data_IF_742660489480
#
_entry.id   IF_742660489480
#
_cell.length_a   1.000
_cell.length_b   1.000
_cell.length_c   1.000
_cell.angle_alpha   90.00
_cell.angle_beta   90.00
_cell.angle_gamma   90.00
#
_symmetry.space_group_name_H-M   'P 1'
#
loop_
_entity.id
_entity.type
_entity.pdbx_description
1 polymer ?
#
# COMPACT_ATOMS: atom_id res chain seq x y z
N UNK A 1 -1.36 8.17 13.10
CA UNK A 1 -0.89 7.49 14.38
C UNK A 1 -1.31 6.07 14.29
N UNK A 2 -2.36 5.72 14.03
CA UNK A 2 -2.58 4.00 14.16
C UNK A 2 -1.64 3.41 13.58
N UNK A 3 -0.92 3.35 12.64
CA UNK A 3 0.17 2.36 11.87
C UNK A 3 0.96 2.29 12.64
N UNK A 4 1.63 3.29 13.73
CA UNK A 4 2.85 3.46 14.43
C UNK A 4 2.49 2.52 16.10
N UNK A 5 0.84 2.76 16.38
CA UNK A 5 0.54 2.21 17.34
C UNK A 5 0.58 0.48 17.08
N UNK A 6 -0.38 0.28 15.91
CA UNK A 6 -0.43 -1.38 15.49
C UNK A 6 0.81 -1.96 15.71
N UNK A 7 1.56 -1.23 14.47
CA UNK A 7 3.44 -1.74 14.82
C UNK A 7 3.96 -2.28 15.93
N UNK A 8 3.70 -1.16 16.58
CA UNK A 8 4.09 -1.35 18.15
C UNK A 8 4.20 -2.52 18.81
N UNK A 9 2.30 -3.00 18.77
CA UNK A 9 1.79 -3.88 19.47
C UNK A 9 2.28 -5.04 18.69
N UNK A 10 2.18 -5.77 17.22
CA UNK A 10 2.78 -6.68 16.80
C UNK A 10 3.90 -6.81 16.83
N UNK A 11 5.00 -6.28 16.49
CA UNK A 11 6.14 -6.29 16.37
C UNK A 11 7.03 -6.70 17.57
N UNK A 12 6.79 -7.04 18.57
CA UNK A 12 7.51 -7.77 19.63
C UNK A 12 6.67 -9.94 19.14
N UNK A 13 5.87 -9.64 18.99
CA UNK A 13 5.70 -11.35 18.61
C UNK A 13 5.99 -11.66 17.48
N UNK A 14 6.20 -10.49 16.40
CA UNK A 14 7.40 -11.15 15.02
C UNK A 14 8.61 -11.06 15.35
N UNK A 15 8.98 -10.53 16.20
CA UNK A 15 10.47 -10.68 16.46
C UNK A 15 11.04 -11.97 17.04
N UNK A 16 9.93 -12.65 17.95
CA UNK A 16 9.88 -13.64 18.79
C UNK A 16 10.06 -14.94 18.18
N UNK A 17 9.17 -14.86 16.94
CA UNK A 17 8.82 -15.47 16.22
C UNK A 17 9.85 -15.87 15.31
N UNK A 18 11.07 -14.77 14.94
CA UNK A 18 11.63 -14.27 14.06
C UNK A 18 11.04 -14.42 12.44
N UNK A 19 10.10 -13.75 12.32
CA UNK A 19 9.43 -13.65 11.03
C UNK A 19 7.54 -13.10 11.17
N UNK A 20 7.90 -12.22 10.35
CA UNK A 20 6.70 -11.24 10.44
C UNK A 20 6.53 -10.49 9.43
N UNK A 21 5.31 -9.83 8.52
CA UNK A 21 5.39 -8.76 7.72
C UNK A 21 4.13 -8.16 7.87
N UNK A 22 4.67 -6.85 7.52
CA UNK A 22 3.57 -5.43 7.43
C UNK A 22 3.79 -5.03 6.16
N UNK A 23 2.38 -4.67 6.02
CA UNK A 23 2.13 -4.32 4.70
C UNK A 23 1.42 -2.48 5.03
N UNK A 24 1.60 -1.84 4.78
CA UNK A 24 1.08 -0.59 4.60
C UNK A 24 0.58 -0.05 3.40
N UNK A 25 -0.92 0.29 3.30
CA UNK A 25 -1.70 0.51 2.53
C UNK A 25 -1.11 2.32 1.97
N UNK A 26 -0.04 2.46 1.42
CA UNK A 26 0.62 3.76 0.97
C UNK A 26 -0.25 4.57 -0.25
N UNK A 27 0.23 5.24 -0.70
CA UNK A 27 -0.76 6.52 -2.15
C UNK A 27 0.57 7.32 -2.69
N UNK A 28 0.28 7.32 -3.93
CA UNK A 28 1.44 8.56 -4.55
C UNK A 28 1.07 9.89 -3.95
N UNK A 29 -0.21 10.11 -3.39
CA UNK A 29 -0.63 11.45 -2.89
C UNK A 29 0.62 11.76 -1.89
N UNK A 30 1.22 10.96 -0.87
CA UNK A 30 2.30 10.79 -0.20
C UNK A 30 3.57 11.24 -0.88
N UNK A 31 3.86 10.96 -1.67
CA UNK A 31 5.30 11.82 -2.68
C UNK A 31 5.17 12.50 -3.68
N UNK A 32 3.72 13.19 -4.07
CA UNK A 32 3.45 14.03 -5.43
C UNK A 32 2.60 15.10 -4.66
N UNK A 33 2.80 16.00 -5.17
CA UNK A 33 1.86 17.31 -5.33
C UNK A 33 0.46 16.75 -6.23
N UNK A 34 -0.75 17.23 -5.24
CA UNK A 34 -2.25 17.10 -6.05
C UNK A 34 -2.08 18.03 -7.16
N UNK A 35 -2.73 17.08 -7.94
CA UNK A 35 -3.01 17.87 -9.51
C UNK A 35 -4.01 19.27 -9.55
N UNK A 36 -4.60 19.09 -8.09
CA UNK A 36 -5.71 20.55 -8.06
C UNK A 36 -6.14 20.60 -6.58
N UNK A 37 -6.57 21.82 -6.55
CA UNK A 37 -7.06 21.67 -4.90
C UNK A 37 -8.24 20.86 -4.29
N UNK A 38 -8.23 20.43 -2.88
CA UNK A 38 -8.83 19.50 -2.35
C UNK A 38 -10.45 19.99 -2.43
N UNK A 39 -10.86 18.97 -3.10
CA UNK A 39 -12.68 19.16 -3.87
C UNK A 39 -12.80 20.01 -5.13
N UNK A 40 -11.65 19.53 -5.89
CA UNK A 40 -11.59 20.33 -7.18
C UNK A 40 -10.70 18.82 -7.78
N UNK A 41 -10.49 18.07 -7.15
CA UNK A 41 -9.83 16.86 -7.92
C UNK A 41 -8.73 16.53 -7.65
N UNK A 42 -8.63 17.34 -6.40
CA UNK A 42 -6.98 17.15 -5.49
C UNK A 42 -7.04 16.36 -4.16
N UNK A 43 -6.34 16.03 -3.57
CA UNK A 43 -6.25 16.00 -1.85
C UNK A 43 -5.92 17.08 -1.00
N UNK A 44 -6.49 16.64 0.34
CA UNK A 44 -6.39 17.71 1.19
C UNK A 44 -5.12 17.12 2.11
N UNK A 45 -4.38 18.17 2.60
CA UNK A 45 -3.12 18.03 3.84
C UNK A 45 -3.13 17.25 4.40
N UNK A 46 -4.01 16.91 5.06
CA UNK A 46 -4.00 15.97 6.00
C UNK A 46 -4.20 14.51 5.44
N UNK A 47 -4.76 14.17 4.22
CA UNK A 47 -4.29 12.86 3.44
C UNK A 47 -3.47 12.68 2.84
N UNK A 48 -2.52 13.83 2.43
CA UNK A 48 -1.23 14.44 1.96
C UNK A 48 -0.13 14.03 3.16
N UNK A 49 -0.07 14.51 3.89
CA UNK A 49 0.77 13.90 5.33
C UNK A 49 0.37 12.96 5.92
N UNK A 50 -0.49 12.46 5.92
CA UNK A 50 -0.93 11.30 6.52
C UNK A 50 -0.06 9.97 5.57
N UNK A 51 -0.26 9.84 4.03
CA UNK A 51 0.47 9.22 3.35
C UNK A 51 1.98 9.21 3.25
N UNK A 52 2.44 10.66 3.52
CA UNK A 52 3.97 10.76 3.12
C UNK A 52 4.17 9.64 4.62
N UNK A 53 4.15 10.26 5.87
CA UNK A 53 4.21 9.29 7.04
C UNK A 53 4.40 7.85 6.88
N UNK A 54 3.21 7.43 6.09
CA UNK A 54 3.08 6.35 6.09
C UNK A 54 4.63 5.67 5.24
N UNK A 55 4.64 6.19 4.18
CA UNK A 55 5.64 6.27 3.46
C UNK A 55 6.97 5.68 3.80
N UNK A 56 7.58 6.30 4.86
CA UNK A 56 8.55 6.19 5.49
C UNK A 56 8.68 4.71 6.41
N UNK A 57 7.16 4.56 6.83
CA UNK A 57 7.79 3.13 7.54
C UNK A 57 8.05 1.57 7.08
N UNK A 58 8.09 1.60 6.06
CA UNK A 58 9.12 0.50 5.55
C UNK A 58 10.17 0.44 5.57
N UNK A 59 10.40 1.39 4.70
CA UNK A 59 12.62 1.48 4.68
C UNK A 59 12.94 1.25 6.03
N UNK A 60 12.25 2.10 7.25
CA UNK A 60 13.00 2.17 8.56
C UNK A 60 12.43 0.89 9.05
N UNK A 61 11.57 0.00 9.11
CA UNK A 61 11.32 -1.04 9.57
C UNK A 61 12.09 -1.86 8.68
N UNK A 62 12.78 -2.08 7.98
CA UNK A 62 13.54 -2.88 7.11
C UNK A 62 14.87 -2.63 7.69
N UNK A 63 15.49 -1.42 7.84
CA UNK A 63 16.65 -1.10 8.58
C UNK A 63 16.97 -1.24 10.06
N UNK A 64 15.98 -1.42 10.47
CA UNK A 64 15.87 -1.73 12.11
C UNK A 64 15.61 -3.14 12.43
N UNK A 65 14.81 -4.04 11.61
CA UNK A 65 14.66 -5.31 11.90
C UNK A 65 14.47 -6.34 10.58
N UNK A 66 14.75 -5.96 9.87
CA UNK A 66 15.04 -6.59 8.17
C UNK A 66 15.98 -7.87 8.62
N UNK A 67 17.32 -7.88 9.42
CA UNK A 67 17.96 -8.73 9.96
C UNK A 67 17.32 -10.22 10.91
N UNK A 68 16.33 -9.26 11.27
CA UNK A 68 15.16 -10.02 12.64
C UNK A 68 14.41 -10.96 12.21
N UNK A 69 14.24 -10.93 10.17
CA UNK A 69 12.91 -11.73 9.75
C UNK A 69 11.87 -10.85 9.80
N UNK A 70 11.50 -9.66 10.23
CA UNK A 70 10.62 -8.89 10.10
C UNK A 70 11.06 -8.56 8.42
N UNK A 71 9.76 -8.30 7.40
CA UNK A 71 9.50 -7.97 5.79
C UNK A 71 8.59 -6.68 6.09
N UNK A 72 8.77 -5.29 5.99
CA UNK A 72 7.78 -4.15 5.76
C UNK A 72 8.09 -3.61 4.36
N UNK A 73 6.47 -3.59 3.60
CA UNK A 73 6.36 -3.23 2.00
C UNK A 73 5.39 -1.92 2.07
N UNK A 74 5.56 -0.30 1.44
CA UNK A 74 4.67 0.17 1.12
C UNK A 74 3.62 -0.10 -0.25
N UNK A 75 2.70 -0.32 0.07
CA UNK A 75 1.84 -1.20 -1.16
C UNK A 75 0.70 -0.01 -1.49
N UNK A 76 1.47 0.36 -2.69
CA UNK A 76 0.27 1.28 -3.13
C UNK A 76 -0.87 0.73 -4.45
N UNK A 77 -1.73 0.91 -3.97
CA UNK A 77 -3.14 0.17 -4.79
C UNK A 77 -3.47 0.57 -6.59
N UNK A 78 -2.95 2.21 -6.64
CA UNK A 78 -3.28 2.68 -7.51
C UNK A 78 -5.00 3.26 -7.45
N UNK A 79 -5.51 2.94 -8.78
CA UNK A 79 -6.74 3.63 -8.77
C UNK A 79 -7.64 2.50 -9.03
N UNK A 80 -8.40 1.79 -7.56
CA UNK A 80 -8.87 1.05 -7.49
C UNK A 80 -10.55 0.98 -7.72
N UNK A 81 -11.68 0.73 -7.97
CA UNK A 81 -12.99 0.35 -8.20
C UNK A 81 -13.27 -0.12 -7.09
N UNK A 82 -13.75 0.95 -6.09
CA UNK A 82 -14.15 0.57 -4.90
C UNK A 82 -15.55 1.20 -4.73
N UNK A 83 -16.77 0.48 -3.84
CA UNK A 83 -18.16 1.28 -3.93
C UNK A 83 -18.07 2.75 -3.13
N UNK A 84 -16.89 2.37 -2.02
CA UNK A 84 -16.68 4.56 -1.71
C UNK A 84 -16.40 5.09 -2.30
N UNK A 85 -15.48 4.78 -3.68
CA UNK A 85 -14.90 5.57 -4.69
C UNK A 85 -15.63 6.00 -5.38
N UNK A 86 -16.81 5.03 -5.55
CA UNK A 86 -17.93 5.23 -6.93
C UNK A 86 -19.18 6.79 -6.10
N UNK A 87 -19.02 5.95 -4.80
CA UNK A 87 -20.20 7.44 -3.63
C UNK A 87 -19.33 8.52 -3.95
N UNK A 88 -17.93 8.58 -3.33
CA UNK A 88 -17.61 9.73 -2.97
C UNK A 88 -17.02 10.76 -3.92
N UNK A 89 -16.66 9.91 -5.27
CA UNK A 89 -15.95 10.15 -6.08
C UNK A 89 -16.82 11.06 -7.80
N UNK A 90 -17.80 10.35 -7.87
CA UNK A 90 -18.53 10.69 -8.91
C UNK A 90 -19.20 11.74 -8.92
N UNK A 91 -19.39 12.76 -7.80
CA UNK A 91 -19.88 14.12 -7.98
C UNK A 91 -18.79 14.80 -8.83
N UNK A 92 -16.97 14.43 -8.71
CA UNK A 92 -15.89 15.38 -9.65
C UNK A 92 -15.87 14.13 -10.51
N UNK A 93 -16.59 13.98 -11.29
CA UNK A 93 -16.62 13.54 -12.71
C UNK A 93 -15.53 11.98 -12.97
N UNK A 94 -15.28 11.60 -11.42
CA UNK A 94 -14.36 10.64 -11.52
C UNK A 94 -15.18 8.96 -11.99
N UNK A 95 -14.95 8.14 -12.63
CA UNK A 95 -15.32 6.85 -13.32
C UNK A 95 -14.81 5.64 -12.89
N UNK A 96 -15.38 5.19 -11.34
CA UNK A 96 -14.80 4.48 -10.65
C UNK A 96 -14.76 2.89 -11.28
N UNK A 97 -15.52 2.93 -12.94
CA UNK A 97 -15.39 1.39 -13.19
C UNK A 97 -14.27 1.65 -14.05
N UNK A 98 -13.31 2.64 -14.08
CA UNK A 98 -12.14 2.68 -14.85
C UNK A 98 -10.97 2.41 -13.92
N UNK A 99 -11.25 1.83 -12.66
CA UNK A 99 -10.23 1.39 -11.42
C UNK A 99 -10.10 0.08 -11.99
N UNK A 100 -8.94 -0.66 -11.06
CA UNK A 100 -8.56 -1.98 -11.35
C UNK A 100 -9.33 -2.85 -10.32
N UNK A 101 -10.13 -4.36 -10.20
CA UNK A 101 -10.96 -4.56 -9.21
C UNK A 101 -9.89 -4.62 -7.84
N UNK A 102 -10.38 -4.59 -6.77
CA UNK A 102 -9.87 -4.34 -5.49
C UNK A 102 -9.08 -5.92 -5.28
N UNK A 103 -9.44 -7.25 -6.02
CA UNK A 103 -8.84 -8.38 -6.20
C UNK A 103 -7.40 -8.13 -6.35
N UNK A 104 -7.01 -7.67 -6.88
CA UNK A 104 -5.70 -7.26 -7.66
C UNK A 104 -4.99 -6.69 -6.39
N UNK A 105 -5.37 -5.50 -5.76
CA UNK A 105 -4.41 -5.39 -4.65
C UNK A 105 -4.50 -6.47 -3.52
N UNK A 106 -5.38 -7.00 -3.34
CA UNK A 106 -5.28 -8.81 -2.68
C UNK A 106 -4.37 -9.73 -2.98
N UNK A 107 -4.53 -9.68 -4.30
CA UNK A 107 -3.31 -10.98 -4.64
C UNK A 107 -2.13 -10.54 -4.52
N UNK A 108 -1.50 -9.03 -4.77
CA UNK A 108 -0.24 -8.93 -4.80
C UNK A 108 -0.13 -8.86 -2.91
N UNK A 109 -1.17 -8.20 -2.10
CA UNK A 109 -0.71 -8.16 -1.02
C UNK A 109 -0.47 -9.71 -0.43
N UNK A 110 -1.15 -10.91 -0.88
CA UNK A 110 -1.16 -12.06 -0.36
C UNK A 110 0.21 -12.95 -1.04
N UNK A 111 0.71 -11.72 -2.11
CA UNK A 111 2.00 -12.74 -2.58
C UNK A 111 3.17 -11.74 -1.70
N UNK A 112 3.38 -10.52 -1.51
CA UNK A 112 3.70 -10.54 -0.72
C UNK A 112 4.31 -10.71 0.84
N UNK A 113 3.06 -11.23 1.33
CA UNK A 113 3.33 -11.86 2.71
C UNK A 113 3.84 -13.52 2.34
N UNK A 114 3.48 -13.80 1.88
CA UNK A 114 3.66 -15.80 1.61
C UNK A 114 4.73 -15.91 0.36
N UNK A 115 5.09 -14.86 -0.95
CA UNK A 115 5.96 -15.48 -1.57
C UNK A 115 7.63 -14.99 -0.89
N UNK A 116 8.58 -16.22 -0.97
CA UNK A 116 10.31 -16.21 -0.94
C UNK A 116 10.73 -15.34 -1.62
N UNK A 117 10.24 -15.07 -2.73
CA UNK A 117 10.77 -13.90 -3.79
C UNK A 117 10.32 -12.53 -3.49
N UNK A 118 9.12 -12.42 -2.56
CA UNK A 118 8.69 -10.78 -2.49
C UNK A 118 9.73 -10.22 -1.24
N UNK A 119 10.78 -11.33 -0.92
CA UNK A 119 12.01 -10.65 0.37
C UNK A 119 12.70 -9.63 -0.46
N UNK A 120 13.06 -9.67 -1.41
CA UNK A 120 14.00 -9.07 -2.53
C UNK A 120 13.24 -7.39 -2.48
N UNK A 121 11.78 -7.56 -2.21
CA UNK A 121 11.37 -5.83 -2.37
C UNK A 121 10.98 -5.59 -1.15
N UNK A 122 11.54 -5.89 0.35
CA UNK A 122 11.52 -5.90 1.82
C UNK A 122 12.18 -4.23 1.82
N UNK A 123 11.07 -3.40 2.25
CA UNK A 123 11.47 -1.63 2.40
C UNK A 123 11.17 -0.54 1.39
N UNK A 124 10.74 -1.53 0.43
CA UNK A 124 10.31 -0.95 -0.64
C UNK A 124 9.16 -0.51 -1.14
N UNK A 125 8.59 0.91 -1.84
CA UNK A 125 7.99 0.84 -2.47
C UNK A 125 7.03 -0.29 -3.56
N UNK A 126 6.04 -0.23 -3.32
CA UNK A 126 5.30 -1.30 -4.44
C UNK A 126 4.25 -0.78 -5.16
N UNK A 127 3.78 -0.60 -6.63
CA UNK A 127 2.76 -0.49 -7.32
C UNK A 127 1.81 -2.00 -7.47
N UNK A 128 0.71 -2.08 -6.96
CA UNK A 128 -0.09 -3.37 -7.19
C UNK A 128 -0.66 -3.66 -8.01
N UNK A 129 -0.36 -2.65 -9.23
CA UNK A 129 -1.41 -3.19 -10.37
C UNK A 129 -0.52 -3.21 -11.59
N UNK A 130 0.88 -2.67 -11.62
CA UNK A 130 2.45 -3.43 -12.50
C UNK A 130 2.83 -4.74 -12.25
N UNK A 131 2.72 -4.94 -10.75
CA UNK A 131 3.46 -6.31 -9.95
C UNK A 131 2.47 -7.56 -10.48
N UNK A 132 1.33 -7.44 -10.21
CA UNK A 132 0.20 -7.60 -10.46
C UNK A 132 -0.06 -8.31 -11.57
N UNK A 133 0.30 -7.13 -12.69
CA UNK A 133 0.23 -7.90 -13.84
C UNK A 133 1.79 -8.49 -14.81
N UNK A 134 3.25 -8.21 -13.92
CA UNK A 134 4.50 -8.96 -14.31
C UNK A 134 4.45 -10.44 -13.67
N UNK A 135 3.18 -10.59 -12.72
CA UNK A 135 3.54 -11.63 -11.58
C UNK A 135 2.37 -12.80 -12.27
N UNK A 136 1.68 -12.14 -13.29
CA UNK A 136 0.73 -13.15 -13.52
C UNK A 136 -0.33 -13.28 -11.96
N UNK A 137 -0.47 -12.56 -11.18
CA UNK A 137 -1.12 -12.75 -9.91
C UNK A 137 -3.13 -13.13 -10.08
N UNK A 138 -3.47 -12.44 -10.98
CA UNK A 138 -5.05 -12.92 -11.38
C UNK A 138 -5.08 -12.28 -12.98
N UNK A 139 -4.57 -13.49 -13.26
CA UNK A 139 -4.83 -14.08 -14.50
C UNK A 139 -5.95 -13.80 -15.68
N UNK A 140 -7.22 -13.35 -15.25
CA UNK A 140 -8.64 -12.76 -15.83
C UNK A 140 -8.32 -11.22 -15.61
N UNK A 141 -7.07 -10.69 -15.25
CA UNK A 141 -6.88 -9.14 -15.36
C UNK A 141 -5.79 -8.80 -15.68
N UNK A 142 -6.04 -8.03 -16.96
CA UNK A 142 -4.70 -7.51 -17.73
C UNK A 142 -4.62 -6.10 -17.78
#
# INVERSE_FOLDING_TARGET
MAPIILSRLVLPGMLERGDGVVINMASGSGTTDPPAPAGQGGWGLGYGMSKAALHRIAGLLQVELGDKGVRAYNLSPGFVATERLAMDMGEFGFDASKGAPAAVVGAVAAWLATAPDARALNGQWIEAQPLCRELGLLPDWR
#
